data_IF_320565607661
#
_entry.id   IF_320565607661
#
_cell.length_a   1.000
_cell.length_b   1.000
_cell.length_c   1.000
_cell.angle_alpha   90.00
_cell.angle_beta   90.00
_cell.angle_gamma   90.00
#
_symmetry.space_group_name_H-M   'P 1'
#
loop_
_entity.id
_entity.type
_entity.pdbx_description
1 polymer ?
#
# COMPACT_ATOMS: atom_id res chain seq x y z
N UNK A 1 -16.57 -3.91 4.94
CA UNK A 1 -15.36 -4.19 4.51
C UNK A 1 -14.09 -3.25 4.14
N UNK A 2 -14.62 -1.78 4.66
CA UNK A 2 -13.91 -0.51 4.67
C UNK A 2 -13.64 -0.71 5.97
N UNK A 3 -14.16 -0.52 7.16
CA UNK A 3 -13.91 -0.64 8.60
C UNK A 3 -12.58 -1.57 8.77
N UNK A 4 -12.82 -2.48 8.48
CA UNK A 4 -11.55 -4.05 8.74
C UNK A 4 -9.92 -3.56 8.04
N UNK A 5 -10.50 -2.67 6.83
CA UNK A 5 -8.73 -1.95 6.13
C UNK A 5 -8.50 -1.17 6.81
N UNK A 6 -9.50 -0.31 7.12
CA UNK A 6 -9.39 1.21 8.15
C UNK A 6 -8.06 0.34 9.04
N UNK A 7 -9.07 -0.56 9.95
CA UNK A 7 -8.29 -0.71 11.36
C UNK A 7 -7.25 -1.42 11.49
N UNK A 8 -6.85 -2.48 10.04
CA UNK A 8 -5.65 -2.63 9.57
C UNK A 8 -4.35 -2.09 9.52
N UNK A 9 -4.72 -0.44 9.19
CA UNK A 9 -3.78 0.55 8.88
C UNK A 9 -3.39 1.48 9.43
N UNK A 10 -4.69 1.62 10.65
CA UNK A 10 -4.29 2.61 11.78
C UNK A 10 -2.29 2.62 12.10
N UNK A 11 -2.29 3.69 12.53
CA UNK A 11 -0.69 3.53 12.76
C UNK A 11 -0.26 4.96 13.79
N UNK A 12 0.76 4.27 15.11
CA UNK A 12 0.18 5.63 16.17
C UNK A 12 1.33 7.21 15.29
N UNK A 13 2.17 6.75 14.44
CA UNK A 13 3.22 7.77 13.86
C UNK A 13 2.03 8.54 12.56
N UNK A 14 0.59 7.99 12.29
CA UNK A 14 -0.09 8.97 11.61
C UNK A 14 -0.82 9.50 11.92
N UNK A 15 -1.18 11.17 12.30
CA UNK A 15 -2.20 11.48 12.73
C UNK A 15 -3.55 11.69 12.58
N UNK A 16 -4.55 12.07 13.10
CA UNK A 16 -5.66 11.77 13.21
C UNK A 16 -6.27 12.95 12.28
N UNK A 17 -7.43 13.08 11.87
CA UNK A 17 -8.00 14.29 10.87
C UNK A 17 -8.30 15.63 12.18
N UNK A 18 -7.84 15.60 13.03
CA UNK A 18 -8.64 16.63 14.11
C UNK A 18 -7.54 18.20 13.82
N UNK A 19 -7.91 19.10 14.26
CA UNK A 19 -7.10 20.59 14.12
C UNK A 19 -5.77 20.11 14.99
N UNK A 20 -6.10 19.45 15.97
CA UNK A 20 -4.81 19.20 17.04
C UNK A 20 -3.94 18.18 16.73
N UNK A 21 -3.87 17.79 15.34
CA UNK A 21 -3.22 17.06 14.91
C UNK A 21 -3.07 15.66 16.33
N UNK A 22 -3.84 15.32 16.67
CA UNK A 22 -3.37 13.98 17.80
C UNK A 22 -3.07 12.61 17.26
N UNK A 23 -1.96 12.29 17.93
CA UNK A 23 -1.77 10.79 17.65
C UNK A 23 -1.94 9.83 18.69
N UNK A 24 -2.29 8.80 18.23
CA UNK A 24 -3.06 7.97 18.94
C UNK A 24 -1.99 6.91 19.20
N UNK A 25 -2.10 6.31 20.77
CA UNK A 25 -1.34 5.31 21.10
C UNK A 25 -1.61 4.22 20.51
N UNK A 26 -1.07 2.92 20.48
CA UNK A 26 -1.06 1.58 19.66
C UNK A 26 -2.05 1.00 20.46
N UNK A 27 -2.55 0.97 22.15
CA UNK A 27 -3.53 0.18 22.50
C UNK A 27 -4.71 1.30 22.14
N UNK A 28 -4.54 2.53 22.23
CA UNK A 28 -5.85 3.17 22.40
C UNK A 28 -6.45 2.90 20.16
N UNK A 29 -5.58 2.72 19.57
CA UNK A 29 -6.22 2.41 18.12
C UNK A 29 -6.62 0.88 18.16
N UNK A 30 -5.93 -0.02 18.84
CA UNK A 30 -6.79 -1.46 19.42
C UNK A 30 -8.12 -1.06 19.64
N UNK A 31 -8.19 -0.56 20.81
CA UNK A 31 -9.27 -0.47 21.73
C UNK A 31 -10.34 0.08 20.62
N UNK A 32 -10.04 1.67 20.13
CA UNK A 32 -10.85 2.31 19.43
C UNK A 32 -11.73 0.89 17.85
N UNK A 33 -10.80 0.40 17.54
CA UNK A 33 -10.98 -0.63 16.63
C UNK A 33 -12.13 -1.96 16.89
N UNK A 34 -11.31 -2.36 18.47
CA UNK A 34 -12.31 -3.61 18.69
C UNK A 34 -14.19 -2.95 19.08
N UNK A 35 -13.93 -1.72 19.92
CA UNK A 35 -15.23 -0.79 19.89
C UNK A 35 -15.92 -0.57 18.66
N UNK A 36 -15.16 0.08 17.80
CA UNK A 36 -16.27 -0.38 16.80
C UNK A 36 -16.24 -0.89 15.77
N UNK A 37 -15.86 -2.44 15.90
CA UNK A 37 -16.58 -3.86 15.30
C UNK A 37 -17.33 -4.52 15.65
N UNK A 38 -17.42 -4.31 17.27
CA UNK A 38 -18.19 -4.98 17.92
C UNK A 38 -19.55 -4.04 18.09
N UNK A 39 -19.28 -2.46 17.84
CA UNK A 39 -20.60 -2.21 18.02
C UNK A 39 -21.22 -2.36 16.97
N UNK A 40 -20.72 -2.48 15.78
CA UNK A 40 -21.53 -2.41 14.26
C UNK A 40 -21.67 -4.20 13.90
N UNK A 41 -21.01 -5.19 14.53
CA UNK A 41 -22.01 -6.38 14.64
C UNK A 41 -23.01 -6.48 15.90
N UNK A 42 -22.62 -5.91 16.72
CA UNK A 42 -23.98 -5.69 18.07
C UNK A 42 -25.30 -5.02 17.11
N UNK A 43 -25.02 -3.42 16.53
CA UNK A 43 -25.90 -3.11 16.21
C UNK A 43 -26.74 -3.72 14.44
N UNK A 44 -26.23 -4.85 14.45
CA UNK A 44 -26.86 -5.56 13.03
C UNK A 44 -27.41 -7.11 13.48
N UNK A 45 -26.96 -7.81 14.85
CA UNK A 45 -27.30 -8.72 15.45
C UNK A 45 -26.36 -10.03 14.75
N UNK A 46 -25.15 -9.61 14.48
CA UNK A 46 -24.23 -10.77 13.89
C UNK A 46 -22.79 -11.41 15.34
N UNK A 47 -23.85 -11.71 16.06
CA UNK A 47 -22.69 -12.05 17.73
C UNK A 47 -21.58 -13.28 17.24
N UNK A 48 -22.15 -14.30 16.27
CA UNK A 48 -21.49 -15.25 16.03
C UNK A 48 -20.20 -14.57 15.07
N UNK A 49 -20.39 -13.32 14.29
CA UNK A 49 -19.34 -13.40 13.44
C UNK A 49 -17.90 -12.52 14.21
N UNK A 50 -19.10 -11.93 15.15
CA UNK A 50 -17.91 -10.99 16.23
C UNK A 50 -17.00 -11.96 17.06
N UNK A 51 -17.62 -13.26 17.39
CA UNK A 51 -16.96 -14.07 18.37
C UNK A 51 -15.76 -14.32 17.24
N UNK A 52 -15.81 -14.57 16.20
CA UNK A 52 -14.78 -15.33 14.99
C UNK A 52 -13.98 -14.31 14.44
N UNK A 53 -14.55 -13.16 14.69
CA UNK A 53 -13.64 -11.88 14.29
C UNK A 53 -12.69 -11.58 15.67
N UNK A 54 -13.17 -11.42 16.58
CA UNK A 54 -12.45 -11.91 17.92
C UNK A 54 -11.12 -12.42 17.76
N UNK A 55 -11.23 -13.97 17.80
CA UNK A 55 -10.52 -15.01 17.90
C UNK A 55 -9.41 -15.06 17.05
N UNK A 56 -9.90 -14.66 15.75
CA UNK A 56 -9.16 -14.41 14.52
C UNK A 56 -8.35 -13.10 14.47
N UNK A 57 -8.81 -11.84 14.79
CA UNK A 57 -7.78 -10.99 14.26
C UNK A 57 -7.69 -9.62 15.27
N UNK A 58 -8.92 -9.44 16.64
CA UNK A 58 -9.06 -8.57 17.03
C UNK A 58 -8.82 -9.46 18.86
N UNK A 59 -8.64 -10.01 19.00
CA UNK A 59 -7.83 -10.41 20.56
C UNK A 59 -6.64 -10.24 20.07
N UNK A 60 -5.76 -9.09 21.44
CA UNK A 60 -4.44 -9.30 21.45
C UNK A 60 -3.44 -10.03 20.74
N UNK A 61 -3.14 -10.87 21.36
CA UNK A 61 -2.39 -11.75 20.73
C UNK A 61 -2.21 -12.43 19.05
N UNK A 62 -3.37 -11.95 18.45
CA UNK A 62 -3.64 -11.68 17.29
C UNK A 62 -3.62 -10.44 16.33
N UNK A 63 -3.86 -9.59 16.86
CA UNK A 63 -3.73 -7.70 16.72
C UNK A 63 -2.27 -7.43 16.20
N UNK A 64 -1.26 -7.99 17.10
CA UNK A 64 -0.07 -7.95 16.73
C UNK A 64 0.52 -8.62 15.19
N UNK A 65 0.02 -9.78 14.38
CA UNK A 65 0.53 -10.29 13.88
C UNK A 65 -0.58 -9.24 12.31
N UNK A 66 -1.53 -8.61 12.93
CA UNK A 66 -2.36 -8.42 12.10
C UNK A 66 -2.09 -6.44 11.15
N UNK A 67 -2.36 -6.22 12.86
CA UNK A 67 -2.36 -4.37 12.86
C UNK A 67 -0.87 -3.95 12.27
N UNK A 68 -1.04 -2.70 11.59
CA UNK A 68 0.11 -1.87 11.70
C UNK A 68 0.67 -1.67 13.09
N UNK A 69 -0.64 -0.85 13.85
CA UNK A 69 -0.21 -0.42 15.23
C UNK A 69 0.66 -0.92 15.92
N UNK A 70 0.76 -2.71 15.89
CA UNK A 70 1.41 -2.80 16.74
C UNK A 70 3.07 -2.82 16.16
N UNK A 71 3.42 -2.28 15.05
CA UNK A 71 4.56 -2.08 14.78
C UNK A 71 5.51 -0.57 15.34
N UNK A 72 6.60 -0.78 15.70
CA UNK A 72 6.93 0.34 15.83
C UNK A 72 7.18 1.42 14.62
N UNK A 73 7.38 0.95 13.52
CA UNK A 73 7.45 1.32 12.39
C UNK A 73 6.52 1.24 11.31
N UNK A 74 6.02 2.15 10.20
CA UNK A 74 5.19 1.62 9.32
C UNK A 74 5.87 1.38 8.19
N UNK A 75 5.32 -0.21 7.86
CA UNK A 75 5.92 -1.24 7.26
C UNK A 75 5.08 -0.88 5.83
N UNK A 76 5.62 -0.53 4.69
CA UNK A 76 5.56 -0.92 3.33
C UNK A 76 4.81 -1.91 2.91
N UNK A 77 5.69 -3.29 3.49
CA UNK A 77 4.75 -4.72 3.15
C UNK A 77 4.52 -4.92 4.27
N UNK A 78 2.91 -5.37 3.81
CA UNK A 78 2.16 -6.19 4.53
C UNK A 78 2.23 -7.50 4.84
N UNK A 79 2.48 -7.93 5.70
CA UNK A 79 3.48 -8.90 5.97
C UNK A 79 2.88 -10.84 4.55
N UNK A 80 3.50 -12.12 4.46
CA UNK A 80 3.40 -12.67 3.89
C UNK A 80 3.77 -12.63 2.66
N UNK A 81 3.33 -11.68 1.94
CA UNK A 81 2.81 -11.32 0.99
C UNK A 81 4.66 -11.81 0.14
N UNK A 82 5.54 -11.36 0.58
CA UNK A 82 6.78 -12.02 -0.34
C UNK A 82 7.30 -13.42 -0.09
N UNK A 83 6.60 -14.09 1.04
CA UNK A 83 7.12 -15.19 1.44
C UNK A 83 5.94 -15.96 0.46
N UNK A 84 4.46 -15.91 0.03
CA UNK A 84 3.54 -16.12 -0.51
C UNK A 84 3.85 -16.20 -1.79
N UNK A 85 4.34 -15.05 -2.15
CA UNK A 85 4.86 -14.67 -3.72
C UNK A 85 5.92 -14.96 -3.86
N UNK A 86 6.98 -15.72 -3.21
CA UNK A 86 8.01 -16.46 -3.10
C UNK A 86 7.81 -18.07 -3.37
N UNK A 87 6.96 -18.70 -2.69
CA UNK A 87 6.34 -19.66 -2.56
C UNK A 87 5.49 -20.01 -3.64
N UNK A 88 4.85 -19.05 -4.50
CA UNK A 88 4.08 -19.51 -5.53
C UNK A 88 5.25 -19.08 -6.66
N UNK A 89 6.26 -18.49 -6.79
CA UNK A 89 7.04 -18.81 -7.57
C UNK A 89 7.75 -19.93 -8.31
N UNK A 90 7.97 -20.40 -7.03
CA UNK A 90 8.70 -21.79 -6.60
C UNK A 90 7.81 -23.03 -6.95
N UNK A 91 6.68 -22.61 -6.55
CA UNK A 91 5.73 -23.52 -7.05
C UNK A 91 5.50 -23.41 -8.51
N UNK A 92 5.59 -22.58 -8.72
CA UNK A 92 5.26 -22.73 -10.62
C UNK A 92 6.27 -22.88 -11.31
N UNK A 93 7.89 -22.38 -10.89
CA UNK A 93 9.03 -22.87 -11.77
C UNK A 93 9.71 -23.81 -11.08
N UNK A 94 9.95 -24.33 -10.14
CA UNK A 94 10.43 -25.07 -9.59
C UNK A 94 10.10 -26.87 -9.33
N UNK A 95 8.80 -26.64 -8.88
CA UNK A 95 8.08 -27.70 -7.84
C UNK A 95 6.99 -27.85 -9.53
N UNK A 96 6.62 -27.88 -10.78
CA UNK A 96 5.41 -28.05 -11.11
C UNK A 96 5.67 -29.49 -11.79
N UNK A 97 6.92 -30.18 -11.57
CA UNK A 97 7.21 -31.88 -12.04
C UNK A 97 6.78 -32.51 -10.81
N UNK A 98 6.87 -31.81 -9.65
CA UNK A 98 7.00 -33.03 -8.37
C UNK A 98 5.36 -32.52 -7.64
N UNK A 99 5.08 -33.83 -7.52
CA UNK A 99 3.83 -34.30 -6.87
C UNK A 99 4.00 -34.18 -5.34
N UNK A 100 3.07 -33.92 -4.71
CA UNK A 100 3.74 -33.35 -3.52
C UNK A 100 5.28 -33.56 -2.70
N UNK A 101 6.40 -32.99 -3.13
CA UNK A 101 7.69 -32.76 -2.24
C UNK A 101 7.77 -32.99 -1.48
N UNK A 102 8.70 -33.80 -1.01
CA UNK A 102 9.45 -33.75 0.81
C UNK A 102 10.58 -32.93 1.19
N UNK A 103 9.65 -32.53 1.91
CA UNK A 103 11.07 -31.08 2.61
C UNK A 103 12.56 -31.44 1.95
N UNK A 104 13.63 -32.23 2.19
CA UNK A 104 14.59 -32.27 1.73
C UNK A 104 14.87 -31.91 0.45
N UNK A 105 14.01 -32.22 -0.24
CA UNK A 105 14.09 -32.31 -1.88
C UNK A 105 13.32 -30.70 -2.26
N UNK A 106 12.64 -30.27 -1.47
CA UNK A 106 12.72 -28.65 -1.71
C UNK A 106 13.76 -27.88 -1.36
N UNK A 107 14.48 -28.18 0.03
CA UNK A 107 15.60 -27.36 0.44
C UNK A 107 16.73 -27.41 -0.51
N UNK A 108 17.11 -28.91 -1.03
CA UNK A 108 18.20 -29.23 -2.35
C UNK A 108 18.00 -28.34 -3.26
N UNK A 109 16.57 -28.00 -3.73
CA UNK A 109 15.86 -27.15 -4.85
C UNK A 109 16.28 -25.57 -4.58
N UNK A 110 15.65 -25.61 -3.46
CA UNK A 110 16.12 -23.91 -3.25
C UNK A 110 17.59 -23.94 -3.06
N UNK A 111 18.58 -24.76 -2.46
CA UNK A 111 20.06 -24.46 -2.60
C UNK A 111 20.86 -24.77 -3.84
N UNK A 112 20.25 -25.58 -4.54
CA UNK A 112 21.33 -25.80 -6.01
C UNK A 112 20.33 -24.64 -6.88
N UNK A 113 19.08 -24.18 -7.10
CA UNK A 113 18.87 -23.56 -7.78
C UNK A 113 17.99 -22.57 -7.75
N UNK A 114 17.33 -22.22 -6.71
CA UNK A 114 16.80 -20.62 -7.01
C UNK A 114 18.10 -20.03 -6.29
N UNK A 115 18.46 -20.58 -4.96
CA UNK A 115 19.42 -19.06 -4.29
C UNK A 115 20.56 -18.77 -5.61
N UNK A 116 21.34 -19.73 -6.28
CA UNK A 116 22.25 -19.21 -7.47
C UNK A 116 21.19 -17.99 -8.40
N UNK A 117 20.15 -18.50 -8.80
CA UNK A 117 19.21 -17.91 -9.61
C UNK A 117 18.70 -16.29 -9.35
N UNK A 118 18.75 -16.00 -7.76
CA UNK A 118 18.30 -14.75 -7.23
C UNK A 118 19.43 -14.36 -6.69
N UNK A 119 21.14 -14.80 -6.41
CA UNK A 119 22.26 -14.29 -6.52
C UNK A 119 22.43 -13.65 -7.96
N UNK A 120 22.58 -14.57 -8.83
CA UNK A 120 22.75 -13.76 -10.09
C UNK A 120 21.61 -12.72 -10.20
N UNK A 121 20.09 -12.56 -10.10
CA UNK A 121 19.44 -11.23 -10.29
C UNK A 121 19.98 -10.21 -9.35
N UNK A 122 20.24 -10.16 -8.38
CA UNK A 122 20.55 -9.51 -6.90
C UNK A 122 21.84 -9.17 -7.88
N UNK A 123 22.88 -9.54 -8.62
CA UNK A 123 24.29 -9.26 -8.72
C UNK A 123 24.15 -8.29 -9.82
N UNK A 124 22.78 -8.45 -10.29
CA UNK A 124 22.47 -7.41 -11.60
C UNK A 124 22.13 -6.32 -11.06
N UNK A 125 21.15 -6.10 -9.95
CA UNK A 125 20.74 -5.26 -9.94
C UNK A 125 21.84 -4.25 -8.48
N UNK A 126 22.90 -4.68 -8.27
CA UNK A 126 23.96 -4.68 -7.30
C UNK A 126 25.17 -3.93 -8.14
N UNK A 127 24.60 -3.81 -9.12
CA UNK A 127 25.89 -3.24 -10.56
C UNK A 127 27.38 -3.98 -10.60
N UNK A 128 27.60 -5.43 -9.77
CA UNK A 128 28.79 -6.26 -9.95
C UNK A 128 29.15 -6.72 -10.95
N UNK A 129 27.94 -6.54 -12.69
CA UNK A 129 27.95 -7.36 -13.92
C UNK A 129 27.73 -6.57 -15.33
N UNK A 130 27.74 -4.71 -14.94
CA UNK A 130 27.05 -4.46 -16.17
C UNK A 130 27.69 -2.75 -15.87
N UNK A 131 29.20 -2.56 -16.24
CA UNK A 131 29.53 -0.93 -15.86
C UNK A 131 29.09 -0.49 -17.73
N UNK A 132 28.12 -0.17 -18.02
CA UNK A 132 28.04 0.78 -19.14
C UNK A 132 26.07 0.53 -19.68
N UNK A 133 25.34 0.08 -19.54
CA UNK A 133 24.13 0.33 -19.93
C UNK A 133 23.56 0.61 -19.33
N UNK A 134 22.00 1.41 -19.57
CA UNK A 134 21.10 2.34 -18.54
C UNK A 134 20.27 0.92 -17.93
N UNK A 135 20.05 1.00 -16.68
CA UNK A 135 19.15 0.05 -16.22
C UNK A 135 17.91 -0.20 -16.36
N UNK A 136 17.14 -1.26 -17.13
CA UNK A 136 15.80 -1.34 -16.75
C UNK A 136 15.35 -0.79 -16.04
N UNK A 137 14.10 -0.03 -15.67
CA UNK A 137 13.48 -0.04 -14.37
C UNK A 137 12.92 -1.85 -14.04
N UNK A 138 12.83 -2.19 -12.83
CA UNK A 138 12.07 -3.27 -12.31
C UNK A 138 10.34 -2.54 -12.14
N UNK A 139 9.35 -3.89 -12.60
CA UNK A 139 8.26 -3.53 -12.42
C UNK A 139 7.33 -2.64 -11.66
N UNK A 140 7.90 -2.51 -10.26
CA UNK A 140 7.59 -2.02 -9.59
C UNK A 140 8.01 -0.16 -9.56
N UNK A 141 9.26 -0.43 -10.18
CA UNK A 141 9.38 1.18 -10.16
C UNK A 141 8.61 1.85 -11.36
N UNK A 142 8.32 1.25 -12.19
CA UNK A 142 7.22 1.66 -13.27
C UNK A 142 6.03 1.84 -12.55
N UNK A 143 5.43 1.21 -11.85
CA UNK A 143 4.65 1.45 -10.97
C UNK A 143 4.49 2.63 -10.39
N UNK A 144 5.35 2.84 -9.49
CA UNK A 144 5.93 3.75 -8.75
C UNK A 144 5.95 5.26 -9.43
N UNK A 145 6.47 4.85 -10.15
CA UNK A 145 7.02 6.37 -11.39
C UNK A 145 5.59 6.75 -11.83
N UNK A 146 4.66 5.88 -12.48
CA UNK A 146 3.81 5.96 -13.11
C UNK A 146 2.19 6.66 -12.10
N UNK A 147 2.42 6.16 -10.79
CA UNK A 147 1.61 6.79 -9.82
C UNK A 147 2.17 8.09 -9.36
N UNK A 148 3.25 8.55 -9.06
CA UNK A 148 4.18 9.64 -8.75
C UNK A 148 3.71 10.46 -9.93
N UNK A 149 3.79 9.97 -11.08
CA UNK A 149 3.19 11.37 -12.37
C UNK A 149 1.86 11.23 -12.21
N UNK A 150 0.70 10.06 -11.99
CA UNK A 150 -0.25 10.55 -11.56
C UNK A 150 -0.69 11.47 -10.79
N UNK A 151 -0.41 11.40 -9.60
CA UNK A 151 -0.73 12.02 -8.59
C UNK A 151 0.08 13.69 -7.97
N UNK A 152 0.84 13.95 -9.30
CA UNK A 152 1.75 15.19 -9.44
C UNK A 152 0.59 16.23 -10.46
N UNK A 153 -0.30 15.73 -10.93
CA UNK A 153 -0.93 16.50 -11.75
C UNK A 153 -2.61 17.21 -10.51
N UNK A 154 -2.81 18.13 -11.32
CA UNK A 154 -4.08 18.62 -10.55
C UNK A 154 -5.08 17.92 -10.65
N UNK A 155 -6.22 18.03 -9.55
CA UNK A 155 -6.98 17.04 -9.26
C UNK A 155 -8.40 17.47 -10.96
N UNK A 156 -8.33 18.58 -11.40
CA UNK A 156 -9.20 18.78 -12.50
C UNK A 156 -8.13 17.49 -14.03
N UNK A 157 -7.18 17.98 -14.08
CA UNK A 157 -6.75 17.15 -15.17
C UNK A 157 -6.52 15.60 -14.94
N UNK A 158 -6.78 15.08 -13.68
CA UNK A 158 -6.38 13.58 -13.60
C UNK A 158 -8.32 13.39 -13.64
N UNK A 159 -9.28 13.95 -13.34
CA UNK A 159 -10.81 14.07 -13.51
C UNK A 159 -10.84 13.76 -14.78
N UNK A 160 -10.61 14.52 -15.62
CA UNK A 160 -10.77 14.83 -17.16
C UNK A 160 -10.14 14.17 -17.67
N UNK A 161 -8.71 13.23 -17.46
CA UNK A 161 -8.68 11.98 -17.55
C UNK A 161 -9.09 10.59 -17.71
N UNK A 162 -9.76 10.46 -16.49
CA UNK A 162 -10.45 9.53 -15.54
C UNK A 162 -11.51 9.34 -16.60
N UNK A 163 -12.37 10.56 -17.23
CA UNK A 163 -13.79 10.67 -17.88
C UNK A 163 -13.54 10.81 -19.47
N UNK A 164 -12.00 11.05 -20.06
CA UNK A 164 -11.57 9.97 -21.32
C UNK A 164 -11.25 8.79 -21.55
N UNK A 165 -11.48 7.97 -20.38
CA UNK A 165 -10.86 6.46 -20.37
C UNK A 165 -12.27 5.99 -20.41
N UNK A 166 -12.94 6.60 -19.51
CA UNK A 166 -14.82 6.10 -19.29
C UNK A 166 -15.26 5.81 -20.60
N UNK A 167 -15.45 7.21 -21.04
CA UNK A 167 -15.81 7.65 -22.73
C UNK A 167 -15.52 6.68 -23.49
N UNK A 168 -14.22 6.71 -23.77
CA UNK A 168 -13.73 6.14 -24.95
C UNK A 168 -13.71 4.28 -24.97
N UNK A 169 -14.04 4.00 -23.74
CA UNK A 169 -14.31 2.54 -22.98
C UNK A 169 -15.61 2.11 -23.85
N UNK A 170 -15.25 1.94 -25.22
CA UNK A 170 -16.88 1.44 -26.21
C UNK A 170 -16.78 -0.19 -25.48
N UNK A 171 -16.40 -0.86 -25.43
CA UNK A 171 -16.17 -2.29 -25.07
C UNK A 171 -17.44 -2.61 -23.83
N UNK A 172 -17.41 -1.24 -22.77
CA UNK A 172 -18.59 -1.33 -22.12
C UNK A 172 -19.74 -0.95 -22.61
N UNK A 173 -21.16 -1.00 -21.97
CA UNK A 173 -22.11 -0.73 -21.78
C UNK A 173 -22.52 0.93 -21.51
N UNK A 174 -23.15 1.53 -22.68
CA UNK A 174 -23.56 2.96 -21.75
C UNK A 174 -24.13 3.31 -21.01
N UNK A 175 -24.71 2.04 -20.11
CA UNK A 175 -25.35 2.53 -18.62
C UNK A 175 -24.16 2.14 -17.58
N UNK A 176 -23.23 1.75 -18.00
CA UNK A 176 -22.13 1.30 -16.76
C UNK A 176 -21.31 2.69 -16.92
N UNK A 177 -20.79 3.45 -18.71
CA UNK A 177 -20.27 4.45 -19.04
C UNK A 177 -20.98 5.68 -17.73
N UNK A 178 -22.27 5.73 -17.62
CA UNK A 178 -22.90 6.92 -17.43
C UNK A 178 -23.07 6.64 -15.61
N UNK A 179 -22.86 5.52 -15.13
CA UNK A 179 -22.91 5.39 -13.37
C UNK A 179 -21.58 5.55 -13.24
N UNK A 180 -20.72 5.43 -14.14
CA UNK A 180 -19.65 5.87 -13.29
C UNK A 180 -18.96 7.41 -14.22
N UNK A 181 -19.92 7.94 -14.52
CA UNK A 181 -19.42 9.11 -14.63
C UNK A 181 -20.20 9.96 -13.73
N UNK A 182 -21.06 9.65 -13.52
CA UNK A 182 -21.85 10.16 -12.23
C UNK A 182 -21.17 9.50 -10.43
N UNK A 183 -20.86 8.29 -10.47
CA UNK A 183 -20.29 8.60 -9.84
C UNK A 183 -18.52 9.40 -9.60
N UNK A 184 -18.06 9.97 -10.51
CA UNK A 184 -17.30 11.04 -10.24
C UNK A 184 -17.78 12.45 -10.20
N UNK A 185 -18.92 12.76 -10.53
CA UNK A 185 -19.78 13.74 -10.33
C UNK A 185 -19.50 13.82 -8.78
N UNK A 186 -20.60 12.50 -7.99
CA UNK A 186 -20.33 12.65 -6.62
C UNK A 186 -19.28 13.33 -5.97
N UNK A 187 -17.99 12.19 -6.46
CA UNK A 187 -16.21 12.65 -6.11
C UNK A 187 -16.20 14.04 -5.66
N UNK A 188 -16.92 14.64 -6.83
CA UNK A 188 -16.49 16.17 -6.89
C UNK A 188 -17.38 17.18 -6.04
N UNK A 189 -18.24 17.05 -5.76
CA UNK A 189 -19.19 17.07 -4.97
C UNK A 189 -19.13 16.86 -3.32
N UNK A 190 -18.23 15.78 -3.38
CA UNK A 190 -17.89 15.41 -1.97
C UNK A 190 -16.80 16.52 -1.26
N UNK A 191 -17.09 16.83 -0.29
CA UNK A 191 -16.32 18.01 0.25
C UNK A 191 -14.84 17.33 0.80
N UNK A 192 -13.82 18.14 0.53
CA UNK A 192 -12.46 17.87 0.57
C UNK A 192 -12.15 18.16 1.90
N UNK A 193 -11.78 16.92 2.89
CA UNK A 193 -11.41 16.96 4.04
C UNK A 193 -10.44 16.92 4.17
N UNK A 194 -9.64 17.55 5.54
CA UNK A 194 -8.34 18.57 5.99
C UNK A 194 -7.72 17.22 6.20
N UNK A 195 -6.60 17.44 5.61
CA UNK A 195 -5.39 16.02 6.16
C UNK A 195 -4.38 16.55 6.18
N UNK A 196 -3.66 16.31 7.74
CA UNK A 196 -2.55 16.43 8.06
C UNK A 196 -1.64 16.08 7.16
N UNK A 197 -0.52 16.58 6.97
CA UNK A 197 0.47 15.94 5.57
C UNK A 197 2.12 16.19 6.38
N UNK A 198 2.63 15.71 6.65
CA UNK A 198 4.30 16.21 7.25
C UNK A 198 5.31 15.55 6.38
N UNK A 199 5.84 16.30 6.02
CA UNK A 199 6.71 15.96 4.74
C UNK A 199 8.48 15.28 5.79
N UNK A 200 8.42 15.95 6.61
CA UNK A 200 9.69 15.45 7.58
C UNK A 200 9.59 13.55 7.50
N UNK A 201 8.40 13.58 8.13
CA UNK A 201 7.95 11.71 8.73
C UNK A 201 7.24 11.57 7.47
N UNK A 202 7.43 11.86 6.57
CA UNK A 202 6.64 10.91 5.23
C UNK A 202 5.10 10.73 5.32
N UNK A 203 4.08 10.86 6.03
CA UNK A 203 3.17 10.70 6.96
C UNK A 203 1.84 11.69 6.18
N UNK A 204 0.66 11.19 6.00
CA UNK A 204 0.04 11.75 5.84
C UNK A 204 -1.55 10.76 6.45
N UNK A 205 -2.53 11.94 7.10
CA UNK A 205 -3.41 11.37 7.94
C UNK A 205 -4.94 10.70 6.56
N UNK A 206 -4.40 10.99 5.35
CA UNK A 206 -5.54 10.84 4.22
C UNK A 206 -5.66 9.61 4.05
N UNK A 207 -6.97 8.81 3.73
CA UNK A 207 -7.39 7.36 3.77
C UNK A 207 -7.12 7.07 1.90
N UNK A 208 -6.43 7.29 1.14
CA UNK A 208 -5.39 7.69 0.08
C UNK A 208 -3.94 6.60 0.59
N UNK A 209 -3.73 7.48 1.89
CA UNK A 209 -2.03 7.20 1.98
C UNK A 209 -2.22 5.80 2.92
N UNK A 210 -3.01 5.59 3.69
CA UNK A 210 -3.25 4.15 4.39
C UNK A 210 -3.37 3.29 3.10
N UNK A 211 -4.34 3.23 2.47
CA UNK A 211 -4.44 2.17 1.51
C UNK A 211 -3.03 1.99 0.52
N UNK A 212 -2.26 3.17 0.13
CA UNK A 212 -0.86 2.80 -0.68
C UNK A 212 -0.41 1.88 -0.55
N UNK A 213 0.43 1.41 -1.65
CA UNK A 213 1.29 0.07 -1.66
C UNK A 213 2.68 0.68 -1.25
N UNK A 214 2.58 2.13 -1.83
CA UNK A 214 3.85 2.90 -1.22
C UNK A 214 4.13 3.95 -0.64
N UNK A 215 2.95 3.60 0.74
CA UNK A 215 2.68 4.53 1.35
C UNK A 215 3.10 6.05 0.99
N UNK A 216 2.28 6.31 -0.08
CA UNK A 216 2.17 7.85 -1.18
C UNK A 216 0.53 8.11 -1.64
N UNK A 217 0.45 9.53 -1.40
CA UNK A 217 -0.82 10.19 -1.90
C UNK A 217 -0.71 11.10 -2.32
N UNK A 218 -1.70 11.88 -3.04
CA UNK A 218 -1.90 12.78 -4.01
C UNK A 218 -1.14 14.14 -3.02
N UNK A 219 -1.46 14.67 -1.52
CA UNK A 219 -1.13 15.39 -0.73
C UNK A 219 0.20 15.34 -1.01
N UNK A 220 0.62 14.54 -0.38
CA UNK A 220 2.43 14.18 -0.17
C UNK A 220 2.91 14.51 -1.10
N UNK A 221 2.78 14.04 -2.22
CA UNK A 221 3.37 13.75 -3.45
C UNK A 221 3.41 15.37 -3.86
N UNK A 222 2.68 16.49 -4.07
CA UNK A 222 2.44 17.26 -4.18
C UNK A 222 2.99 18.39 -3.32
N UNK A 223 2.78 18.37 -2.44
CA UNK A 223 4.07 18.66 -1.22
C UNK A 223 5.01 18.56 -0.97
N UNK A 224 5.48 17.49 -1.53
CA UNK A 224 7.20 16.87 -1.80
C UNK A 224 7.66 17.73 -3.20
N UNK A 225 6.69 17.48 -3.96
CA UNK A 225 7.28 18.18 -5.41
C UNK A 225 7.26 19.87 -5.49
N UNK A 226 6.36 20.44 -4.21
CA UNK A 226 6.72 22.10 -3.98
C UNK A 226 7.93 22.17 -3.33
N UNK A 227 8.21 21.36 -1.99
CA UNK A 227 9.18 21.80 -1.54
C UNK A 227 10.72 21.32 -2.19
N UNK A 228 10.80 20.32 -3.11
CA UNK A 228 11.72 19.94 -4.33
C UNK A 228 11.89 20.93 -5.16
N UNK A 229 10.78 21.93 -6.01
CA UNK A 229 11.09 22.13 -7.43
C UNK A 229 11.01 21.35 -8.22
N UNK A 230 11.05 22.81 -9.62
CA UNK A 230 11.29 21.75 -10.90
C UNK A 230 12.03 20.54 -10.70
N UNK A 231 13.27 21.56 -10.41
CA UNK A 231 14.72 21.09 -10.69
C UNK A 231 14.82 19.54 -9.99
N UNK A 232 14.47 19.53 -8.89
CA UNK A 232 14.21 18.88 -7.74
C UNK A 232 13.97 17.34 -8.19
N UNK A 233 13.71 17.01 -8.56
CA UNK A 233 12.54 15.10 -8.75
C UNK A 233 13.36 14.57 -9.87
N UNK A 234 14.72 15.49 -10.34
CA UNK A 234 15.79 14.84 -12.03
C UNK A 234 17.21 14.59 -11.08
N UNK A 235 17.45 14.82 -9.71
CA UNK A 235 18.53 15.03 -9.52
C UNK A 235 18.91 14.95 -8.24
N UNK A 236 17.89 15.11 -7.05
CA UNK A 236 17.74 15.28 -5.74
C UNK A 236 17.43 14.04 -4.64
N UNK A 237 17.95 12.88 -4.82
CA UNK A 237 18.08 11.84 -3.99
C UNK A 237 18.47 12.09 -2.66
N UNK A 238 18.82 13.18 -2.37
CA UNK A 238 19.25 13.99 -1.02
C UNK A 238 18.14 14.40 -0.07
N UNK A 239 16.79 14.77 -0.96
CA UNK A 239 15.78 15.05 -0.55
C UNK A 239 15.05 13.58 0.83
N UNK A 240 15.31 12.16 -0.35
CA UNK A 240 14.89 11.05 0.55
C UNK A 240 15.96 10.44 1.47
N UNK A 241 16.84 10.63 1.18
CA UNK A 241 18.12 10.42 2.21
C UNK A 241 17.54 11.08 3.81
N UNK A 242 17.40 12.23 3.49
CA UNK A 242 17.37 13.27 4.88
C UNK A 242 15.86 12.36 5.65
N UNK A 243 14.65 12.02 4.77
CA UNK A 243 13.36 11.89 5.32
C UNK A 243 13.78 10.64 6.48
N UNK A 244 13.18 10.79 7.54
CA UNK A 244 13.04 10.01 8.79
C UNK A 244 11.69 8.72 8.08
N UNK A 245 12.67 7.90 7.77
CA UNK A 245 12.18 6.19 7.71
C UNK A 245 12.09 5.72 8.87
N UNK A 246 11.38 6.05 10.03
CA UNK A 246 11.44 4.99 11.20
C UNK A 246 11.03 3.72 11.35
#
# INVERSE_FOLDING_TARGET
MEKFRQHSCQHPLIPLNDANNTFLMAAEIHEGAVLDMYTYCNKNDLSQVWAYLWNSWYHPDKWVLWARSASECISVLRTTMVVEGFWNHLKHTTLTSFNRPRIDLIVHLILTQVIPTVNLKLSYHMDRRRLGHPKSLAPWQYDFKKLWADYSKPDDVRRTAKEKIIISNTRKTKAWRQERLDWLQEEEEREAGTYNTSLHDWTCSCPSYLHSRFLICKHLIRLANMALGEAGIKRDLQFFYNLRRQ
#
